data_IF_830451496867
#
_entry.id   IF_830451496867
#
_cell.length_a   1.000
_cell.length_b   1.000
_cell.length_c   1.000
_cell.angle_alpha   90.00
_cell.angle_beta   90.00
_cell.angle_gamma   90.00
#
_symmetry.space_group_name_H-M   'P 1'
#
loop_
_entity.id
_entity.type
_entity.pdbx_description
1 polymer ?
#
# COMPACT_ATOMS: atom_id res chain seq x y z
N UNK A 1 -0.71 16.73 18.04
CA UNK A 1 -1.91 16.40 19.25
C UNK A 1 -2.17 14.56 17.81
N UNK A 2 -2.22 14.80 16.28
CA UNK A 2 -2.60 13.66 15.63
C UNK A 2 -1.38 12.39 15.81
N UNK A 3 -0.14 13.02 16.00
CA UNK A 3 0.26 11.39 16.32
C UNK A 3 -0.01 10.83 17.07
N UNK A 4 0.26 11.42 18.30
CA UNK A 4 -0.57 10.50 19.68
C UNK A 4 -2.36 9.31 19.37
N UNK A 5 -3.06 10.26 18.75
CA UNK A 5 -4.21 9.67 18.39
C UNK A 5 -3.82 8.25 17.74
N UNK A 6 -2.91 8.59 16.98
CA UNK A 6 -2.57 7.88 15.43
C UNK A 6 -1.84 6.51 16.10
N UNK A 7 -1.05 6.43 16.94
CA UNK A 7 -0.30 5.78 17.81
C UNK A 7 -1.65 4.73 18.49
N UNK A 8 -2.42 5.48 19.61
CA UNK A 8 -3.25 5.02 20.10
C UNK A 8 -4.07 3.94 19.22
N UNK A 9 -4.93 4.69 18.23
CA UNK A 9 -5.57 3.78 17.51
C UNK A 9 -4.85 2.40 16.85
N UNK A 10 -3.94 2.41 16.02
CA UNK A 10 -2.85 1.56 15.46
C UNK A 10 -2.45 0.49 16.46
N UNK A 11 -1.74 1.21 17.87
CA UNK A 11 -1.27 0.24 19.34
C UNK A 11 -2.91 -0.74 19.63
N UNK A 12 -3.80 0.16 19.71
CA UNK A 12 -5.16 -0.95 19.96
C UNK A 12 -5.57 -2.23 19.17
N UNK A 13 -5.63 -1.57 18.12
CA UNK A 13 -6.02 -2.61 17.06
C UNK A 13 -4.87 -3.92 17.03
N UNK A 14 -3.59 -3.71 16.97
CA UNK A 14 -2.66 -4.27 17.05
C UNK A 14 -2.93 -5.35 18.51
N UNK A 15 -3.49 -5.03 19.69
CA UNK A 15 -3.05 -5.08 20.85
C UNK A 15 -4.73 -6.44 20.96
N UNK A 16 -5.88 -6.40 20.23
CA UNK A 16 -6.77 -6.90 20.50
C UNK A 16 -6.40 -8.27 19.19
N UNK A 17 -5.98 -7.86 18.12
CA UNK A 17 -5.92 -8.95 17.38
C UNK A 17 -5.56 -10.42 17.60
N UNK A 18 -4.33 -10.66 18.42
CA UNK A 18 -4.12 -11.84 18.43
C UNK A 18 -5.27 -12.59 19.83
N UNK A 19 -5.55 -12.21 20.54
CA UNK A 19 -6.70 -12.69 21.24
C UNK A 19 -7.77 -13.08 20.58
N UNK A 20 -8.35 -12.11 19.44
CA UNK A 20 -9.78 -12.09 18.70
C UNK A 20 -9.54 -13.36 17.97
N UNK A 21 -7.93 -13.67 16.88
CA UNK A 21 -7.36 -14.93 16.74
C UNK A 21 -7.88 -16.25 17.28
N UNK A 22 -7.39 -16.09 18.08
CA UNK A 22 -7.18 -17.21 19.34
C UNK A 22 -8.50 -17.58 19.92
N UNK A 23 -9.46 -16.55 20.36
CA UNK A 23 -11.00 -16.95 20.35
C UNK A 23 -11.71 -17.68 18.73
N UNK A 24 -11.13 -17.60 18.17
CA UNK A 24 -11.66 -18.17 16.75
C UNK A 24 -11.57 -19.57 16.65
N UNK A 25 -9.76 -19.33 16.37
CA UNK A 25 -9.57 -20.76 15.90
C UNK A 25 -8.94 -21.82 16.94
N UNK A 26 -8.81 -20.72 18.37
CA UNK A 26 -7.74 -22.07 19.05
C UNK A 26 -6.67 -21.13 19.60
N UNK A 27 -6.29 -21.08 21.07
CA UNK A 27 -4.81 -20.88 21.33
C UNK A 27 -3.57 -21.64 20.65
N UNK A 28 -4.27 -22.93 20.46
CA UNK A 28 -3.06 -24.18 19.58
C UNK A 28 -2.50 -22.98 17.99
N UNK A 29 -3.30 -22.96 17.54
CA UNK A 29 -2.87 -22.39 16.30
C UNK A 29 -3.24 -20.63 15.84
N UNK A 30 -3.91 -19.93 16.85
CA UNK A 30 -3.52 -18.64 16.61
C UNK A 30 -2.68 -18.18 16.61
N UNK A 31 -0.81 -18.32 17.04
CA UNK A 31 0.76 -18.01 16.29
C UNK A 31 0.98 -18.08 14.94
N UNK A 32 0.23 -19.05 14.86
CA UNK A 32 0.76 -19.64 12.99
C UNK A 32 0.35 -18.26 12.15
N UNK A 33 -1.86 -18.74 12.27
CA UNK A 33 -2.15 -17.73 11.61
C UNK A 33 -2.08 -16.56 12.11
N UNK A 34 -1.54 -15.59 13.00
CA UNK A 34 -1.08 -14.62 13.05
C UNK A 34 0.22 -14.09 12.29
N UNK A 35 0.78 -15.00 12.70
CA UNK A 35 2.55 -15.16 11.64
C UNK A 35 2.44 -15.15 10.15
N UNK A 36 1.21 -15.73 9.57
CA UNK A 36 0.81 -15.73 8.29
C UNK A 36 0.55 -14.15 7.88
N UNK A 37 -0.69 -13.51 8.45
CA UNK A 37 -0.82 -11.94 8.39
C UNK A 37 0.27 -11.36 8.74
N UNK A 38 0.89 -11.28 9.69
CA UNK A 38 2.10 -10.41 9.78
C UNK A 38 2.89 -10.23 8.29
N UNK A 39 3.18 -11.34 7.94
CA UNK A 39 4.38 -11.79 7.15
C UNK A 39 3.74 -11.26 5.58
N UNK A 40 2.61 -11.40 5.29
CA UNK A 40 2.15 -11.21 4.18
C UNK A 40 1.67 -9.63 4.07
N UNK A 41 1.22 -8.63 5.53
CA UNK A 41 1.34 -7.19 5.47
C UNK A 41 2.62 -6.51 5.10
N UNK A 42 3.36 -7.18 6.51
CA UNK A 42 5.31 -6.76 5.87
C UNK A 42 5.14 -6.61 4.46
N UNK A 43 5.00 -7.82 3.36
CA UNK A 43 5.15 -7.65 1.95
C UNK A 43 4.41 -6.78 1.49
N UNK A 44 3.44 -6.21 1.72
CA UNK A 44 2.30 -5.41 1.37
C UNK A 44 3.04 -3.94 1.64
N UNK A 45 3.69 -3.79 2.88
CA UNK A 45 4.31 -2.42 3.35
C UNK A 45 5.52 -2.28 2.80
N UNK A 46 5.96 -3.05 2.29
CA UNK A 46 7.67 -3.12 1.30
C UNK A 46 7.18 -2.51 0.23
N UNK A 47 5.75 -3.74 -0.73
CA UNK A 47 5.66 -3.78 -2.27
C UNK A 47 5.40 -2.04 -2.40
N UNK A 48 4.12 -1.76 -1.90
CA UNK A 48 3.48 -0.55 -1.82
C UNK A 48 4.34 1.05 -1.86
N UNK A 49 5.11 1.29 -1.45
CA UNK A 49 6.01 2.28 -1.38
C UNK A 49 6.82 2.60 -3.15
N UNK A 50 7.32 0.84 -2.79
CA UNK A 50 8.36 0.36 -4.01
C UNK A 50 7.59 0.73 -5.08
N UNK A 51 5.97 0.48 -5.56
CA UNK A 51 5.47 0.54 -6.75
C UNK A 51 5.20 1.69 -7.16
N UNK A 52 4.94 2.52 -6.28
CA UNK A 52 4.49 4.23 -6.14
C UNK A 52 6.11 4.83 -6.78
N UNK A 53 6.56 4.69 -5.89
CA UNK A 53 8.49 5.07 -6.35
C UNK A 53 8.55 5.01 -8.14
N UNK A 54 8.33 3.60 -8.27
CA UNK A 54 8.29 3.48 -9.94
C UNK A 54 7.71 4.18 -10.55
N UNK A 55 6.13 4.12 -10.17
CA UNK A 55 5.41 4.51 -11.18
C UNK A 55 5.37 6.68 -11.50
N UNK A 56 5.74 6.88 -10.15
CA UNK A 56 6.12 8.18 -10.05
C UNK A 56 7.22 8.48 -11.35
N UNK A 57 8.48 7.54 -10.96
CA UNK A 57 9.14 7.98 -11.90
C UNK A 57 9.60 8.01 -13.37
N UNK A 58 8.60 6.84 -13.35
CA UNK A 58 8.28 6.57 -15.07
C UNK A 58 7.56 8.28 -15.37
N UNK A 59 6.38 8.37 -14.73
CA UNK A 59 5.72 9.67 -14.98
C UNK A 59 6.69 11.29 -15.28
N UNK A 60 7.69 11.20 -14.01
CA UNK A 60 8.44 12.16 -13.93
C UNK A 60 9.61 11.99 -15.65
N UNK A 61 9.79 10.64 -16.06
CA UNK A 61 11.17 10.38 -16.51
C UNK A 61 9.74 11.30 -18.51
N UNK A 62 8.86 10.87 -18.14
CA UNK A 62 7.88 10.96 -19.71
C UNK A 62 7.54 12.18 -19.45
N UNK A 63 7.38 12.77 -18.27
CA UNK A 63 7.21 14.58 -18.69
C UNK A 63 8.46 15.10 -18.88
N UNK A 64 9.74 14.57 -18.15
CA UNK A 64 10.79 15.71 -18.93
C UNK A 64 11.34 15.68 -20.36
N UNK A 65 10.84 14.07 -20.73
CA UNK A 65 10.94 13.94 -22.74
C UNK A 65 10.08 14.57 -22.84
N UNK A 66 8.86 15.12 -22.38
CA UNK A 66 7.69 15.87 -23.65
C UNK A 66 8.29 17.42 -23.20
N UNK A 67 8.88 18.04 -22.13
CA UNK A 67 9.43 19.20 -21.92
C UNK A 67 10.72 19.78 -22.63
N UNK A 68 11.40 18.62 -22.88
CA UNK A 68 12.89 18.37 -23.70
C UNK A 68 12.05 18.98 -25.31
N UNK A 69 11.41 18.30 -25.95
CA UNK A 69 10.73 18.94 -26.75
C UNK A 69 10.03 20.05 -27.40
N UNK A 70 9.66 20.72 -26.15
CA UNK A 70 8.95 22.07 -25.99
C UNK A 70 10.31 23.13 -25.95
N UNK A 71 11.46 22.47 -25.43
CA UNK A 71 12.77 23.76 -25.22
C UNK A 71 13.36 24.89 -26.47
N UNK A 72 12.83 26.20 -26.49
CA UNK A 72 12.87 26.74 -27.59
C UNK A 72 14.01 27.64 -27.21
N UNK A 73 14.42 27.60 -26.20
CA UNK A 73 16.48 28.22 -26.33
C UNK A 73 17.20 27.47 -25.95
N UNK A 74 17.36 26.71 -27.18
CA UNK A 74 18.63 26.02 -26.90
C UNK A 74 20.16 26.62 -26.49
N UNK A 75 20.36 27.80 -27.04
CA UNK A 75 21.38 28.73 -26.06
C UNK A 75 22.01 28.67 -24.62
N UNK A 76 20.64 28.67 -23.77
CA UNK A 76 20.49 29.11 -22.70
C UNK A 76 20.16 27.78 -21.57
N UNK A 77 19.80 26.79 -22.43
CA UNK A 77 20.13 25.61 -22.32
C UNK A 77 21.34 24.71 -21.70
N UNK A 78 22.17 25.11 -23.45
CA UNK A 78 22.99 24.56 -23.37
C UNK A 78 24.41 25.13 -22.13
N UNK A 79 24.05 26.76 -21.83
CA UNK A 79 24.68 27.15 -21.23
C UNK A 79 24.65 26.87 -19.50
N UNK A 80 23.31 26.22 -19.22
CA UNK A 80 23.09 25.98 -17.78
C UNK A 80 23.40 24.31 -17.70
N UNK A 81 23.10 23.35 -18.52
CA UNK A 81 23.35 22.57 -18.51
C UNK A 81 24.93 21.51 -19.25
N UNK A 82 25.46 22.35 -20.10
CA UNK A 82 26.34 21.92 -20.84
C UNK A 82 26.53 20.82 -22.02
N UNK A 83 25.43 20.66 -21.86
CA UNK A 83 24.72 19.82 -23.01
C UNK A 83 23.70 20.15 -24.07
N UNK A 84 23.97 19.62 -25.21
CA UNK A 84 22.93 19.79 -26.10
C UNK A 84 21.84 19.26 -26.72
N UNK A 85 20.41 19.41 -26.73
CA UNK A 85 18.95 18.48 -26.13
C UNK A 85 19.01 17.36 -27.26
N UNK A 86 20.46 17.35 -28.68
CA UNK A 86 20.35 16.33 -28.76
C UNK A 86 21.22 14.89 -28.48
N UNK A 87 22.17 15.53 -27.08
CA UNK A 87 22.79 14.52 -26.92
C UNK A 87 21.92 13.44 -26.05
N UNK A 88 21.12 12.70 -26.15
CA UNK A 88 20.36 11.57 -25.50
C UNK A 88 21.27 11.19 -24.17
N UNK A 89 22.54 10.68 -24.52
CA UNK A 89 23.34 9.87 -23.74
C UNK A 89 23.50 11.17 -22.17
N UNK A 90 24.25 11.82 -22.27
CA UNK A 90 24.28 12.87 -21.26
C UNK A 90 23.04 13.53 -20.28
N UNK A 91 21.85 13.74 -21.34
CA UNK A 91 20.45 13.81 -21.15
C UNK A 91 20.31 12.98 -19.78
N UNK A 92 20.42 11.37 -20.36
CA UNK A 92 19.84 10.24 -19.40
C UNK A 92 20.76 10.21 -17.83
N UNK A 93 21.93 11.04 -18.44
CA UNK A 93 22.81 10.75 -17.03
C UNK A 93 22.59 12.34 -16.21
N UNK A 94 22.21 13.05 -16.46
CA UNK A 94 21.31 14.27 -15.48
C UNK A 94 20.00 14.07 -15.15
N UNK A 95 19.47 13.08 -15.61
CA UNK A 95 18.21 12.88 -15.50
C UNK A 95 18.49 11.78 -14.35
N UNK A 96 19.42 10.96 -14.26
CA UNK A 96 19.71 9.93 -13.09
C UNK A 96 20.56 10.84 -12.22
N UNK A 97 21.03 11.93 -12.50
CA UNK A 97 21.71 12.88 -11.10
C UNK A 97 20.73 13.54 -10.38
N UNK A 98 19.50 14.16 -11.18
CA UNK A 98 17.95 14.75 -10.51
C UNK A 98 18.73 16.32 -10.97
N UNK A 99 19.67 16.32 -11.33
CA UNK A 99 20.06 17.91 -11.92
C UNK A 99 19.03 18.56 -12.83
N UNK A 100 18.55 17.56 -14.13
CA UNK A 100 17.66 17.73 -14.78
C UNK A 100 16.38 17.76 -14.52
N UNK A 101 15.74 18.44 -13.94
CA UNK A 101 14.16 17.91 -13.06
C UNK A 101 12.65 19.22 -13.98
N UNK A 102 12.14 18.93 -13.90
CA UNK A 102 10.76 19.20 -14.48
C UNK A 102 10.61 21.01 -14.30
N UNK A 103 11.10 21.40 -12.87
CA UNK A 103 11.09 22.56 -12.60
C UNK A 103 12.13 23.35 -12.78
N UNK A 104 13.65 22.94 -13.73
CA UNK A 104 14.34 23.79 -14.07
C UNK A 104 14.25 23.71 -15.62
N UNK A 105 13.44 22.67 -16.23
CA UNK A 105 13.44 22.61 -17.63
C UNK A 105 12.03 24.22 -18.30
N UNK A 106 10.97 23.66 -17.04
CA UNK A 106 10.09 25.17 -17.22
C UNK A 106 10.93 26.69 -17.14
N UNK A 107 12.19 26.88 -17.35
CA UNK A 107 12.93 28.07 -17.08
C UNK A 107 13.01 27.95 -18.77
N UNK A 108 13.36 27.15 -19.41
CA UNK A 108 13.75 26.99 -20.72
C UNK A 108 12.75 26.65 -21.85
N UNK A 109 11.56 26.58 -21.46
CA UNK A 109 10.49 26.01 -22.02
C UNK A 109 9.36 27.97 -22.41
N UNK A 110 8.36 27.64 -23.09
CA UNK A 110 7.95 29.02 -23.37
C UNK A 110 6.89 29.38 -22.19
N UNK A 111 6.35 30.42 -21.84
CA UNK A 111 4.95 30.61 -20.97
C UNK A 111 3.95 29.79 -21.00
N UNK A 112 3.08 29.57 -21.95
CA UNK A 112 2.04 28.54 -22.44
C UNK A 112 2.12 27.40 -21.86
N UNK A 113 3.03 26.70 -21.58
CA UNK A 113 3.77 25.38 -21.25
C UNK A 113 2.99 25.30 -20.13
N UNK A 114 1.83 23.98 -20.00
CA UNK A 114 1.25 23.81 -18.46
C UNK A 114 2.31 22.81 -17.60
N UNK A 115 2.26 23.40 -16.71
CA UNK A 115 3.20 22.23 -15.29
C UNK A 115 3.06 21.28 -15.30
N UNK A 116 3.57 19.39 -16.04
CA UNK A 116 3.18 18.63 -15.61
C UNK A 116 3.13 17.92 -14.11
N UNK A 117 3.91 19.00 -13.11
CA UNK A 117 4.47 18.18 -11.79
C UNK A 117 2.71 18.11 -11.38
N UNK A 118 1.53 18.77 -11.15
CA UNK A 118 0.33 17.98 -10.74
C UNK A 118 -0.47 16.57 -10.83
N UNK A 119 0.13 16.62 -12.22
CA UNK A 119 -0.18 14.84 -13.12
C UNK A 119 0.59 14.15 -12.95
N UNK A 120 1.63 14.19 -12.12
CA UNK A 120 2.79 12.73 -11.92
C UNK A 120 2.59 11.87 -11.03
N UNK A 121 1.20 12.12 -10.07
CA UNK A 121 0.91 11.03 -9.49
C UNK A 121 -0.72 10.74 -10.11
N UNK A 122 -0.60 10.98 -11.63
CA UNK A 122 -2.45 10.34 -12.00
C UNK A 122 -2.14 8.73 -12.09
N UNK A 123 -1.12 8.42 -12.83
CA UNK A 123 -0.57 7.50 -13.35
C UNK A 123 -0.58 6.00 -11.93
N UNK A 124 -0.52 6.91 -11.09
CA UNK A 124 -0.17 5.89 -9.47
C UNK A 124 -1.47 5.97 -8.94
N UNK A 125 -2.52 6.82 -9.31
CA UNK A 125 -3.64 7.08 -8.54
C UNK A 125 -4.80 6.07 -9.43
N UNK A 126 -4.55 6.11 -11.02
CA UNK A 126 -5.17 4.89 -11.42
C UNK A 126 -4.99 3.71 -10.81
N UNK A 127 -3.65 3.33 -10.97
CA UNK A 127 -2.90 2.23 -10.39
C UNK A 127 -3.39 1.70 -9.44
N UNK A 128 -3.45 2.28 -8.44
CA UNK A 128 -3.88 2.51 -6.91
C UNK A 128 -5.71 1.99 -6.67
N UNK A 129 -6.39 3.08 -8.36
CA UNK A 129 -7.71 2.50 -8.16
C UNK A 129 -8.01 0.89 -8.59
N UNK A 130 -7.22 0.85 -9.52
CA UNK A 130 -7.53 -0.26 -10.03
C UNK A 130 -7.31 -1.64 -9.12
N UNK A 131 -5.64 -1.72 -8.21
CA UNK A 131 -5.71 -2.27 -7.13
C UNK A 131 -6.66 -2.48 -6.26
N UNK A 132 -7.28 -1.14 -5.69
CA UNK A 132 -8.74 -1.18 -4.92
C UNK A 132 -9.58 -2.38 -5.15
N UNK A 133 -9.84 -2.02 -6.66
CA UNK A 133 -11.07 -2.39 -7.65
C UNK A 133 -10.80 -4.36 -7.44
N UNK A 134 -9.47 -4.90 -7.81
CA UNK A 134 -8.98 -6.28 -7.32
C UNK A 134 -9.14 -6.44 -6.00
N UNK A 135 -9.03 -5.66 -4.97
CA UNK A 135 -9.06 -6.08 -3.35
C UNK A 135 -10.32 -6.49 -3.24
N UNK A 136 -11.65 -5.25 -4.05
CA UNK A 136 -12.96 -5.79 -3.93
C UNK A 136 -13.52 -6.87 -3.77
N UNK A 137 -12.91 -7.44 -5.41
CA UNK A 137 -13.29 -8.62 -6.31
C UNK A 137 -12.82 -10.16 -5.40
N UNK A 138 -11.57 -9.74 -5.07
CA UNK A 138 -10.89 -10.96 -3.80
C UNK A 138 -11.80 -10.69 -2.58
N UNK A 139 -12.29 -9.62 -1.71
CA UNK A 139 -13.13 -9.74 -0.98
C UNK A 139 -14.47 -10.30 -0.97
N UNK A 140 -14.87 -9.74 -2.27
CA UNK A 140 -16.24 -10.19 -2.45
C UNK A 140 -16.46 -11.77 -3.03
N UNK A 141 -15.29 -12.50 -3.04
CA UNK A 141 -15.05 -13.94 -3.54
C UNK A 141 -14.44 -14.82 -2.48
N UNK A 142 -14.98 -14.28 -1.36
CA UNK A 142 -14.61 -15.09 -0.27
C UNK A 142 -15.92 -15.54 0.53
N UNK A 143 -15.74 -16.81 0.77
CA UNK A 143 -16.97 -17.25 1.12
C UNK A 143 -16.95 -17.90 2.46
N UNK A 144 -18.14 -17.73 3.28
CA UNK A 144 -18.08 -18.11 4.61
C UNK A 144 -17.50 -19.58 4.70
N UNK A 145 -16.49 -19.81 5.58
CA UNK A 145 -15.84 -20.45 6.06
C UNK A 145 -16.86 -21.74 7.17
N UNK A 146 -17.12 -22.97 6.41
CA UNK A 146 -17.86 -24.14 7.41
C UNK A 146 -17.21 -24.52 8.58
N UNK A 147 -17.84 -23.51 10.16
CA UNK A 147 -16.65 -23.86 11.60
C UNK A 147 -16.80 -24.85 11.93
N UNK A 148 -17.48 -26.21 11.64
CA UNK A 148 -17.50 -27.06 12.34
C UNK A 148 -16.38 -27.87 11.91
N UNK A 149 -15.71 -28.24 10.69
CA UNK A 149 -14.42 -28.79 10.69
C UNK A 149 -13.44 -28.27 11.52
N UNK A 150 -13.50 -27.15 11.59
CA UNK A 150 -12.44 -26.72 12.66
C UNK A 150 -12.45 -26.83 13.90
N UNK A 151 -13.77 -26.90 14.37
CA UNK A 151 -13.86 -26.94 15.81
C UNK A 151 -14.15 -28.21 16.16
N UNK A 152 -14.34 -29.04 15.35
CA UNK A 152 -13.99 -30.70 15.79
C UNK A 152 -12.48 -31.15 15.83
N UNK A 153 -11.69 -30.55 14.99
CA UNK A 153 -10.09 -30.81 15.73
C UNK A 153 -9.97 -29.94 16.85
N UNK A 154 -10.41 -29.01 17.57
CA UNK A 154 -10.53 -28.93 18.82
C UNK A 154 -10.48 -30.11 20.09
N UNK A 155 -9.67 -29.79 20.77
CA UNK A 155 -9.68 -31.26 22.08
C UNK A 155 -10.75 -30.58 23.19
N UNK A 156 -11.77 -32.01 23.48
CA UNK A 156 -13.07 -31.54 24.33
C UNK A 156 -12.47 -30.76 25.80
N UNK A 157 -11.50 -30.84 26.36
CA UNK A 157 -11.19 -29.87 27.30
C UNK A 157 -11.33 -28.13 26.78
N UNK A 158 -11.31 -27.99 25.87
CA UNK A 158 -11.33 -26.76 24.95
C UNK A 158 -12.94 -26.02 24.65
N UNK A 159 -13.68 -27.34 24.51
CA UNK A 159 -14.73 -27.13 24.53
C UNK A 159 -16.01 -27.03 25.83
N UNK A 160 -14.68 -27.38 26.81
CA UNK A 160 -15.42 -28.04 28.06
C UNK A 160 -15.56 -26.32 28.81
N UNK A 161 -14.44 -25.82 28.60
CA UNK A 161 -14.38 -24.17 28.69
C UNK A 161 -15.05 -23.39 28.29
N UNK A 162 -14.97 -23.64 27.16
CA UNK A 162 -15.66 -22.29 26.50
C UNK A 162 -17.48 -23.00 26.65
N UNK A 163 -17.74 -24.03 26.94
CA UNK A 163 -19.09 -24.16 27.72
C UNK A 163 -19.23 -24.00 28.63
N UNK A 164 -18.16 -23.82 29.57
CA UNK A 164 -18.13 -23.21 31.08
C UNK A 164 -18.35 -21.80 31.03
N UNK A 165 -17.58 -20.80 30.31
CA UNK A 165 -17.53 -19.79 30.32
C UNK A 165 -19.18 -19.26 29.60
N UNK A 166 -19.62 -20.38 28.31
CA UNK A 166 -21.28 -19.31 27.88
C UNK A 166 -21.92 -19.76 29.42
N UNK A 167 -22.34 -20.67 30.05
CA UNK A 167 -22.70 -21.25 31.69
C UNK A 167 -22.52 -20.09 32.21
N UNK A 168 -21.49 -19.08 32.48
CA UNK A 168 -21.14 -18.33 33.51
C UNK A 168 -22.17 -17.12 32.72
N UNK A 169 -21.78 -16.69 31.46
CA UNK A 169 -22.26 -16.09 30.71
C UNK A 169 -23.91 -15.55 30.78
N UNK A 170 -24.92 -16.90 30.75
CA UNK A 170 -25.81 -16.93 30.66
C UNK A 170 -26.48 -18.17 31.60
N UNK A 171 -26.65 -18.53 32.88
CA UNK A 171 -27.02 -19.36 33.74
C UNK A 171 -28.49 -19.48 32.96
N UNK A 172 -28.82 -19.53 32.45
CA UNK A 172 -31.12 -20.12 31.59
C UNK A 172 -30.53 -20.73 30.43
N UNK A 173 -29.68 -21.29 29.60
CA UNK A 173 -28.99 -22.22 28.61
C UNK A 173 -29.75 -23.32 28.06
N UNK A 174 -30.12 -24.24 29.34
CA UNK A 174 -30.68 -25.66 29.36
C UNK A 174 -32.14 -25.94 29.19
N UNK A 175 -32.68 -24.94 28.51
CA UNK A 175 -33.94 -25.58 27.53
C UNK A 175 -34.35 -24.70 26.30
N UNK A 176 -33.34 -26.00 25.64
CA UNK A 176 -33.45 -26.62 24.26
C UNK A 176 -33.19 -28.40 24.39
N UNK A 177 -33.85 -28.99 24.82
CA UNK A 177 -34.00 -30.56 24.38
C UNK A 177 -35.51 -31.30 24.81
#
# INVERSE_FOLDING_TARGET
GGSIISISFYGGIFSVLPAYIADLFGQKHAGSIHGKALTAWAASAVAGPLGLAYLRSESENIAIHDLLQKVENNDAFECTFGCTVDNVSSIHSLIDAKTLSISRLLDFVPKDTVDPTPFLYDSTLYVGAGLMGVALLANLAIQPLDMKDILSDTDPEDKEKSQRVRHLVNPNSRTKL
#
